data_IF_578887194988
#
_entry.id   IF_578887194988
#
_cell.length_a   1.000
_cell.length_b   1.000
_cell.length_c   1.000
_cell.angle_alpha   90.00
_cell.angle_beta   90.00
_cell.angle_gamma   90.00
#
_symmetry.space_group_name_H-M   'P 1'
#
loop_
_entity.id
_entity.type
_entity.pdbx_description
1 polymer ?
#
# COMPACT_ATOMS: atom_id res chain seq x y z
N UNK A 1 7.00 6.59 -4.33
CA UNK A 1 7.26 5.14 -4.00
C UNK A 1 6.05 4.29 -3.47
N UNK A 2 5.89 2.89 -3.66
CA UNK A 2 4.74 2.48 -2.91
C UNK A 2 5.32 2.08 -1.84
N UNK A 3 4.38 1.29 -0.71
CA UNK A 3 4.66 0.39 0.73
C UNK A 3 3.44 -0.15 0.34
N UNK A 4 3.91 -1.10 1.26
CA UNK A 4 3.14 -2.43 1.78
C UNK A 4 3.18 -3.09 2.90
N UNK A 5 2.65 -3.49 3.73
CA UNK A 5 2.74 -4.02 5.42
C UNK A 5 1.82 -5.40 4.95
N UNK A 6 2.82 -6.02 6.00
CA UNK A 6 1.77 -7.17 6.65
C UNK A 6 1.12 -7.22 7.99
N UNK A 7 0.29 -7.71 8.14
CA UNK A 7 -0.16 -7.85 9.35
C UNK A 7 -0.07 -9.02 10.27
N UNK A 8 0.50 -10.20 9.64
CA UNK A 8 0.74 -11.37 10.36
C UNK A 8 2.03 -12.43 10.27
N UNK A 9 2.37 -13.54 10.50
CA UNK A 9 3.61 -13.81 9.99
C UNK A 9 3.63 -14.76 9.11
N UNK A 10 2.25 -15.29 8.84
CA UNK A 10 1.87 -16.07 7.74
C UNK A 10 1.41 -15.36 6.47
N UNK A 11 0.74 -13.84 6.89
CA UNK A 11 1.04 -12.85 5.63
C UNK A 11 1.84 -12.17 4.90
N UNK A 12 3.10 -12.68 5.48
CA UNK A 12 4.07 -11.68 5.46
C UNK A 12 4.65 -12.49 3.50
N UNK A 13 4.72 -13.95 3.63
CA UNK A 13 4.78 -14.20 2.85
C UNK A 13 3.66 -13.73 1.36
N UNK A 14 2.10 -13.63 1.58
CA UNK A 14 1.44 -12.87 0.91
C UNK A 14 1.94 -11.10 0.25
N UNK A 15 2.21 -10.68 1.48
CA UNK A 15 2.51 -9.57 1.27
C UNK A 15 3.86 -8.82 0.30
N UNK A 16 4.56 -9.80 0.78
CA UNK A 16 6.07 -9.30 -0.12
C UNK A 16 5.62 -10.19 -1.35
N UNK A 17 4.69 -11.29 -1.84
CA UNK A 17 4.30 -11.46 -3.09
C UNK A 17 3.75 -10.24 -3.78
N UNK A 18 2.82 -9.70 -3.60
CA UNK A 18 2.03 -8.35 -3.64
C UNK A 18 3.05 -7.63 -3.90
N UNK A 19 4.05 -7.15 -2.91
CA UNK A 19 5.48 -6.19 -3.30
C UNK A 19 6.30 -6.51 -4.22
N UNK A 20 6.61 -7.39 -4.87
CA UNK A 20 7.47 -8.16 -5.96
C UNK A 20 6.10 -7.98 -7.33
N UNK A 21 4.76 -8.52 -6.90
CA UNK A 21 4.08 -8.08 -8.61
C UNK A 21 3.79 -6.14 -8.16
N UNK A 22 3.82 -5.71 -7.54
CA UNK A 22 3.80 -3.99 -7.68
C UNK A 22 5.09 -3.77 -8.47
N UNK A 23 6.29 -4.00 -7.87
CA UNK A 23 7.54 -3.64 -8.31
C UNK A 23 7.67 -3.64 -9.51
N UNK A 24 7.62 -5.17 -10.19
CA UNK A 24 7.72 -5.64 -11.09
C UNK A 24 6.96 -4.86 -12.31
N UNK A 25 5.45 -4.82 -12.13
CA UNK A 25 4.68 -4.89 -12.95
C UNK A 25 4.48 -3.15 -13.28
N UNK A 26 5.12 -2.32 -12.29
CA UNK A 26 4.57 -1.01 -12.41
C UNK A 26 6.53 -0.54 -12.35
N UNK A 27 7.45 -1.01 -12.45
CA UNK A 27 8.62 -0.58 -12.78
C UNK A 27 9.08 0.66 -11.52
N UNK A 28 9.03 -0.15 -10.18
CA UNK A 28 8.84 1.57 -9.17
C UNK A 28 9.83 0.29 -7.97
N UNK A 29 10.50 0.87 -7.11
CA UNK A 29 10.65 0.39 -5.78
C UNK A 29 9.73 0.58 -5.21
N UNK A 30 9.33 -0.56 -4.26
CA UNK A 30 8.71 -0.48 -3.17
C UNK A 30 8.94 -0.85 -1.81
N UNK A 31 8.45 0.00 -1.33
CA UNK A 31 8.97 -0.54 0.50
C UNK A 31 7.93 -1.91 1.08
N UNK A 32 8.56 -2.35 1.12
CA UNK A 32 7.63 -3.82 2.35
C UNK A 32 8.13 -2.95 3.89
N UNK A 33 6.61 -3.03 4.74
CA UNK A 33 6.76 -2.88 5.95
C UNK A 33 6.62 -4.39 6.76
N UNK A 34 7.40 -4.81 7.61
CA UNK A 34 7.34 -5.58 8.65
C UNK A 34 7.78 -4.69 10.40
N UNK A 35 7.93 -5.71 11.35
CA UNK A 35 8.37 -5.56 12.67
C UNK A 35 8.79 -6.59 13.80
N UNK A 36 9.35 -6.45 14.30
CA UNK A 36 9.59 -7.35 15.26
C UNK A 36 8.86 -8.13 15.89
N UNK A 37 7.42 -7.73 15.85
CA UNK A 37 6.34 -8.63 16.62
C UNK A 37 5.90 -9.61 15.45
N UNK A 38 6.06 -9.28 14.35
CA UNK A 38 5.65 -10.24 12.88
C UNK A 38 6.94 -11.07 13.42
N UNK A 39 8.39 -10.47 12.98
CA UNK A 39 9.39 -11.28 12.37
C UNK A 39 9.28 -12.77 13.78
N UNK A 40 8.92 -12.25 14.80
CA UNK A 40 9.24 -13.17 16.05
C UNK A 40 7.95 -13.99 15.97
N UNK A 41 6.72 -13.45 15.79
CA UNK A 41 5.76 -14.41 16.10
C UNK A 41 5.94 -15.70 15.25
N UNK A 42 4.81 -16.73 15.57
CA UNK A 42 4.25 -17.67 14.97
C UNK A 42 3.03 -18.13 15.18
N UNK A 43 2.52 -18.60 13.70
CA UNK A 43 1.19 -18.74 13.91
C UNK A 43 0.81 -20.14 12.60
N UNK A 44 -0.09 -20.90 12.62
CA UNK A 44 -0.33 -21.99 11.70
C UNK A 44 -0.57 -21.99 10.62
N UNK A 45 -0.03 -22.14 9.37
CA UNK A 45 -0.06 -21.31 7.88
C UNK A 45 -0.19 -23.06 7.21
N UNK A 46 -1.35 -22.35 6.03
CA UNK A 46 -1.17 -23.22 5.21
C UNK A 46 -0.36 -22.78 3.69
N UNK A 47 0.55 -23.17 3.96
CA UNK A 47 1.73 -23.19 2.96
C UNK A 47 0.92 -23.09 1.71
N UNK A 48 1.03 -21.76 0.33
CA UNK A 48 0.29 -21.91 -0.66
C UNK A 48 0.61 -22.77 -1.76
N UNK A 49 0.36 -23.79 -2.69
CA UNK A 49 1.15 -23.80 -4.51
C UNK A 49 1.38 -23.22 -4.73
N UNK A 50 2.13 -23.14 -5.93
CA UNK A 50 2.29 -22.39 -6.66
C UNK A 50 1.30 -21.85 -7.75
N UNK A 51 0.44 -22.77 -8.37
CA UNK A 51 -1.10 -22.76 -8.81
C UNK A 51 -1.96 -21.72 -7.78
N UNK A 52 -1.94 -21.47 -6.50
CA UNK A 52 -2.73 -20.47 -6.17
C UNK A 52 -2.06 -19.15 -5.85
N UNK A 53 -0.82 -18.92 -6.68
CA UNK A 53 -0.54 -17.60 -6.83
C UNK A 53 -0.98 -16.50 -7.95
N UNK A 54 -1.17 -15.70 -8.03
CA UNK A 54 -1.62 -14.75 -9.13
C UNK A 54 -0.42 -14.32 -10.16
N UNK A 55 -0.25 -14.51 -11.48
CA UNK A 55 0.95 -14.33 -11.96
C UNK A 55 1.18 -13.19 -11.68
N UNK A 56 2.55 -12.90 -11.96
CA UNK A 56 3.06 -10.99 -11.89
C UNK A 56 3.56 -11.35 -13.58
N UNK A 57 2.87 -10.44 -14.07
CA UNK A 57 3.12 -10.44 -15.69
C UNK A 57 4.52 -9.31 -15.44
N UNK A 58 5.02 -10.14 -16.46
CA UNK A 58 6.12 -9.52 -16.98
C UNK A 58 6.22 -9.09 -18.92
N UNK A 59 6.49 -7.85 -18.99
CA UNK A 59 6.79 -8.06 -20.72
C UNK A 59 8.11 -7.33 -21.13
N UNK A 60 9.01 -7.69 -21.90
CA UNK A 60 10.33 -7.17 -22.29
C UNK A 60 10.21 -6.95 -23.34
N UNK A 61 10.58 -5.76 -23.77
CA UNK A 61 10.39 -5.40 -25.53
C UNK A 61 11.75 -5.91 -25.58
N UNK A 62 11.41 -6.72 -27.13
CA UNK A 62 12.76 -7.76 -27.46
C UNK A 62 12.77 -6.81 -29.05
N UNK A 63 11.93 -5.88 -29.68
CA UNK A 63 12.36 -5.70 -31.09
C UNK A 63 11.73 -4.29 -31.03
N UNK A 64 12.11 -3.50 -32.19
CA UNK A 64 11.96 -2.30 -32.77
C UNK A 64 10.05 -2.51 -33.31
N UNK A 65 9.07 -1.90 -32.53
CA UNK A 65 7.33 -1.49 -33.24
C UNK A 65 7.62 -1.52 -34.20
N UNK A 66 6.69 -1.51 -35.60
CA UNK A 66 6.26 -1.08 -36.39
C UNK A 66 6.23 0.33 -36.56
N UNK A 67 7.24 0.66 -37.97
CA UNK A 67 7.23 2.41 -37.64
C UNK A 67 8.19 3.08 -36.19
N UNK A 68 8.39 1.83 -35.56
CA UNK A 68 9.61 3.14 -34.19
C UNK A 68 11.23 3.11 -35.00
N UNK A 69 11.30 4.37 -36.00
CA UNK A 69 12.99 3.86 -36.05
C UNK A 69 13.86 3.74 -35.37
N UNK A 70 13.55 4.05 -33.86
CA UNK A 70 14.54 4.56 -32.54
C UNK A 70 13.78 4.04 -31.28
N UNK A 71 14.16 3.22 -30.48
CA UNK A 71 13.51 3.00 -28.78
C UNK A 71 13.53 4.32 -27.98
N UNK A 72 12.15 4.23 -27.56
CA UNK A 72 11.82 5.28 -26.85
C UNK A 72 12.17 4.50 -25.64
N UNK A 73 12.65 4.66 -24.80
CA UNK A 73 12.81 3.97 -23.66
C UNK A 73 11.95 4.91 -22.40
N UNK A 74 11.42 5.79 -22.39
CA UNK A 74 10.50 6.69 -21.83
C UNK A 74 8.91 7.11 -22.30
N UNK A 75 8.97 6.10 -23.62
CA UNK A 75 7.68 6.28 -24.07
C UNK A 75 6.96 5.36 -23.23
N UNK A 76 5.61 5.56 -22.50
CA UNK A 76 4.61 4.95 -21.42
C UNK A 76 3.63 4.71 -21.80
N UNK A 77 3.22 3.01 -21.33
CA UNK A 77 2.04 3.06 -21.72
C UNK A 77 0.80 3.86 -20.62
N UNK A 78 -0.83 2.95 -20.61
CA UNK A 78 -1.31 3.18 -20.34
C UNK A 78 -1.50 3.23 -18.01
N UNK A 79 -0.48 2.72 -18.02
CA UNK A 79 0.05 2.58 -16.60
C UNK A 79 1.47 3.48 -16.08
N UNK A 80 1.84 4.24 -17.08
CA UNK A 80 2.91 5.20 -16.64
C UNK A 80 3.70 4.24 -16.69
N UNK A 81 4.13 2.76 -17.34
CA UNK A 81 5.50 2.02 -16.99
C UNK A 81 6.15 2.29 -18.20
N UNK A 82 7.07 2.28 -18.46
CA UNK A 82 8.31 2.37 -19.44
C UNK A 82 8.36 1.14 -20.07
N UNK A 83 8.84 0.57 -21.52
CA UNK A 83 8.64 -0.69 -21.96
C UNK A 83 10.39 -1.02 -21.15
N UNK A 84 10.31 -2.45 -21.12
CA UNK A 84 11.22 -3.13 -20.41
C UNK A 84 12.45 -3.56 -21.56
N UNK A 85 13.52 -3.27 -21.92
CA UNK A 85 14.66 -3.82 -22.70
C UNK A 85 15.72 -4.39 -21.85
N UNK A 86 15.72 -5.62 -21.81
CA UNK A 86 17.36 -6.48 -21.43
C UNK A 86 18.25 -5.84 -21.67
N UNK A 87 19.64 -5.85 -20.81
CA UNK A 87 20.99 -5.24 -21.62
C UNK A 87 21.39 -5.70 -22.66
N UNK A 88 21.54 -5.70 -23.45
CA UNK A 88 22.27 -6.71 -24.50
C UNK A 88 21.17 -6.83 -26.10
N UNK A 89 19.88 -6.64 -26.12
CA UNK A 89 18.93 -6.60 -27.03
C UNK A 89 19.27 -5.99 -28.16
N UNK A 90 19.36 -6.46 -29.04
CA UNK A 90 20.05 -5.32 -29.98
C UNK A 90 18.91 -4.70 -30.45
N UNK A 91 19.92 -3.19 -30.70
CA UNK A 91 18.33 -1.94 -31.86
C UNK A 91 17.69 -1.31 -30.52
N UNK A 92 18.16 -1.92 -29.21
CA UNK A 92 16.72 -1.29 -28.15
C UNK A 92 18.31 -0.55 -26.69
N UNK A 93 19.40 0.06 -27.80
CA UNK A 93 20.71 0.09 -26.72
C UNK A 93 19.90 2.16 -26.37
N UNK A 94 19.69 2.20 -25.32
CA UNK A 94 19.37 3.14 -24.15
C UNK A 94 20.23 3.32 -22.97
N UNK A 95 19.79 4.47 -22.56
CA UNK A 95 20.57 5.08 -21.09
C UNK A 95 19.46 5.48 -19.91
N UNK A 96 19.58 4.75 -19.01
CA UNK A 96 18.99 4.88 -17.83
C UNK A 96 19.68 5.49 -16.63
N UNK A 97 19.65 6.46 -15.85
CA UNK A 97 20.43 7.21 -15.26
C UNK A 97 19.59 7.99 -13.97
N UNK A 98 20.32 8.57 -13.40
CA UNK A 98 19.72 9.73 -12.11
C UNK A 98 19.89 11.03 -12.86
N UNK A 99 20.13 11.21 -14.06
CA UNK A 99 19.71 13.36 -14.20
C UNK A 99 18.27 12.83 -15.06
N UNK A 100 17.25 13.86 -15.04
CA UNK A 100 16.27 14.53 -15.66
C UNK A 100 16.57 13.59 -16.65
N UNK A 101 15.16 12.99 -17.44
CA UNK A 101 14.90 12.23 -18.94
C UNK A 101 14.30 13.34 -19.51
N UNK A 102 14.38 13.37 -20.59
CA UNK A 102 13.13 14.21 -21.81
C UNK A 102 12.30 12.94 -21.72
N UNK A 103 11.13 13.03 -21.91
CA UNK A 103 10.02 12.71 -22.09
C UNK A 103 9.82 11.70 -23.49
N UNK A 104 9.60 10.40 -23.29
CA UNK A 104 9.64 9.68 -24.54
C UNK A 104 11.28 9.36 -24.79
N UNK A 105 11.92 10.04 -25.54
CA UNK A 105 13.05 9.75 -25.99
C UNK A 105 14.32 9.13 -24.70
N UNK A 106 14.08 9.80 -23.37
CA UNK A 106 15.52 9.26 -22.35
C UNK A 106 16.49 10.44 -22.71
N UNK A 107 16.81 10.97 -23.14
CA UNK A 107 18.08 11.71 -23.56
C UNK A 107 17.81 12.79 -21.81
N UNK A 108 19.01 13.51 -21.90
CA UNK A 108 19.35 14.35 -20.54
C UNK A 108 18.73 15.86 -21.23
N UNK A 109 17.70 16.33 -20.26
CA UNK A 109 16.93 17.46 -20.59
C UNK A 109 16.94 18.26 -19.13
N UNK A 110 17.18 19.54 -19.58
CA UNK A 110 17.01 20.32 -18.31
C UNK A 110 16.16 21.69 -18.79
N UNK A 111 14.42 21.33 -19.47
CA UNK A 111 14.15 22.33 -19.35
C UNK A 111 12.85 21.98 -18.06
N UNK A 112 12.50 23.36 -17.66
CA UNK A 112 11.83 23.36 -16.55
C UNK A 112 10.59 22.70 -16.57
N UNK A 113 9.81 22.80 -18.26
CA UNK A 113 8.28 22.37 -18.02
C UNK A 113 8.74 20.81 -18.72
N UNK A 114 9.79 19.80 -19.21
CA UNK A 114 10.01 18.79 -19.08
C UNK A 114 10.19 18.10 -17.52
N UNK A 115 11.08 18.88 -16.73
CA UNK A 115 11.03 18.68 -15.07
C UNK A 115 9.72 18.30 -14.29
N UNK A 116 8.94 19.54 -14.43
CA UNK A 116 7.69 19.95 -14.31
C UNK A 116 6.59 18.90 -14.34
N UNK A 117 6.70 18.10 -16.05
CA UNK A 117 6.05 17.36 -16.48
C UNK A 117 6.49 15.48 -16.17
N UNK A 118 7.88 15.42 -15.85
CA UNK A 118 8.30 14.14 -15.22
C UNK A 118 7.83 14.17 -13.93
N UNK A 119 7.79 14.94 -13.25
CA UNK A 119 7.58 14.64 -11.54
C UNK A 119 6.25 14.31 -11.82
N UNK A 120 5.38 14.96 -11.98
CA UNK A 120 4.11 15.33 -12.16
C UNK A 120 3.55 13.21 -12.47
N UNK A 121 4.28 12.90 -13.94
CA UNK A 121 4.03 11.42 -14.40
C UNK A 121 4.80 10.67 -13.44
N UNK A 122 5.76 10.89 -12.70
CA UNK A 122 5.88 9.57 -11.63
C UNK A 122 5.22 9.81 -10.52
N UNK A 123 4.53 10.59 -9.54
CA UNK A 123 3.80 10.83 -9.18
C UNK A 123 2.21 10.13 -9.26
N UNK A 124 2.00 10.35 -10.84
CA UNK A 124 0.95 9.68 -11.12
C UNK A 124 0.82 8.34 -11.57
N UNK A 125 1.89 7.97 -11.57
CA UNK A 125 2.15 6.09 -12.06
C UNK A 125 2.43 5.65 -10.59
N UNK A 126 2.48 6.63 -9.37
CA UNK A 126 2.65 5.66 -8.43
C UNK A 126 1.45 5.68 -7.75
N UNK A 127 -0.05 6.61 -8.30
CA UNK A 127 -1.36 7.02 -7.67
C UNK A 127 -2.15 5.99 -8.59
N UNK A 128 -1.46 5.68 -9.72
CA UNK A 128 -2.28 4.92 -10.66
C UNK A 128 -2.34 3.08 -9.89
N UNK A 129 -1.35 3.02 -9.33
CA UNK A 129 -1.32 1.66 -8.27
C UNK A 129 -2.80 1.11 -8.02
N UNK A 130 -3.50 2.01 -7.21
CA UNK A 130 -4.50 2.10 -6.56
C UNK A 130 -5.69 1.49 -7.46
N UNK A 131 -6.05 1.66 -8.62
CA UNK A 131 -6.51 0.87 -9.93
C UNK A 131 -6.28 -0.49 -9.64
N UNK A 132 -5.03 -1.46 -9.34
CA UNK A 132 -4.75 -2.43 -10.02
C UNK A 132 -4.07 -3.22 -8.53
N UNK A 133 -5.03 -2.77 -7.49
CA UNK A 133 -4.79 -3.26 -6.13
C UNK A 133 -6.02 -3.60 -5.34
N UNK A 134 -6.50 -4.29 -4.85
CA UNK A 134 -8.35 -4.78 -3.96
C UNK A 134 -8.45 -3.63 -3.36
N UNK A 135 -9.87 -3.21 -3.43
CA UNK A 135 -10.45 -2.10 -2.44
C UNK A 135 -9.93 -2.38 -1.13
N UNK A 136 -10.03 -2.00 0.08
CA UNK A 136 -10.10 -1.59 1.22
C UNK A 136 -11.31 -2.95 1.30
N UNK A 137 -11.12 -3.82 2.45
CA UNK A 137 -12.57 -4.67 3.15
C UNK A 137 -12.51 -3.87 4.54
N UNK A 138 -13.64 -4.47 5.27
CA UNK A 138 -13.67 -4.87 6.72
C UNK A 138 -13.33 -5.95 7.04
N UNK A 139 -12.33 -6.13 7.76
CA UNK A 139 -11.80 -7.41 8.34
C UNK A 139 -13.34 -8.33 9.60
N UNK A 140 -13.95 -7.09 10.25
CA UNK A 140 -15.14 -7.38 10.80
C UNK A 140 -16.03 -5.90 11.34
N UNK A 141 -17.59 -6.35 11.73
CA UNK A 141 -18.14 -5.05 11.68
C UNK A 141 -19.03 -5.01 10.44
N UNK A 142 -19.90 -3.61 11.04
CA UNK A 142 -21.02 -3.04 9.83
C UNK A 142 -20.28 -2.31 8.75
N UNK A 143 -20.64 -2.34 7.54
CA UNK A 143 -20.43 -1.19 6.96
C UNK A 143 -20.43 0.46 7.83
N UNK A 144 -20.94 0.50 8.37
CA UNK A 144 -21.36 1.76 8.70
C UNK A 144 -21.42 1.70 10.65
N UNK A 145 -21.22 2.81 11.06
CA UNK A 145 -21.72 2.63 12.61
C UNK A 145 -20.86 3.88 13.46
N UNK A 146 -20.85 3.75 14.79
CA UNK A 146 -20.02 4.75 15.64
C UNK A 146 -19.11 4.98 15.49
N UNK A 147 -18.27 3.76 15.49
CA UNK A 147 -16.32 3.50 15.63
C UNK A 147 -15.83 2.64 14.59
N UNK A 148 -15.05 3.50 14.12
CA UNK A 148 -14.08 2.11 12.91
C UNK A 148 -12.48 1.82 13.15
N UNK A 149 -11.92 1.17 13.70
CA UNK A 149 -10.71 1.03 13.76
C UNK A 149 -10.29 0.28 12.76
N UNK A 150 -9.09 1.49 12.52
CA UNK A 150 -7.96 1.59 11.43
C UNK A 150 -6.84 0.79 11.55
N UNK A 151 -6.22 0.17 11.93
CA UNK A 151 -5.26 -0.67 11.99
C UNK A 151 -4.14 -0.78 10.52
N UNK A 152 -3.00 -1.12 11.35
CA UNK A 152 -2.20 -1.68 10.22
C UNK A 152 -0.73 -2.40 10.92
N UNK A 153 0.38 -3.23 10.27
CA UNK A 153 1.23 -3.98 10.84
C UNK A 153 0.56 -4.94 11.65
N UNK A 154 1.86 -5.49 13.18
CA UNK A 154 0.83 -5.96 13.87
C UNK A 154 0.32 -5.56 14.92
N UNK A 155 -0.39 -4.83 14.78
CA UNK A 155 -1.74 -4.27 15.55
C UNK A 155 -2.79 -5.02 15.52
N UNK A 156 -2.90 -5.53 14.19
CA UNK A 156 -4.10 -6.55 13.78
C UNK A 156 -4.58 -7.51 14.92
N UNK A 157 -3.60 -8.68 15.46
CA UNK A 157 -4.07 -9.16 16.32
C UNK A 157 -5.37 -8.72 17.55
N UNK A 158 -4.73 -7.85 18.08
CA UNK A 158 -4.92 -6.60 19.29
C UNK A 158 -6.30 -6.39 18.95
N UNK A 159 -6.45 -5.74 17.47
CA UNK A 159 -7.70 -5.08 17.14
C UNK A 159 -8.74 -6.31 16.78
N UNK A 160 -8.04 -6.98 16.47
CA UNK A 160 -9.38 -8.14 15.83
C UNK A 160 -9.91 -8.39 17.11
N UNK A 161 -9.19 -8.78 18.12
CA UNK A 161 -9.72 -9.92 19.14
C UNK A 161 -10.37 -8.92 20.03
N UNK A 162 -10.04 -7.36 20.70
CA UNK A 162 -10.76 -6.31 20.62
C UNK A 162 -12.19 -6.25 20.22
N UNK A 163 -12.55 -6.48 18.86
CA UNK A 163 -13.27 -5.39 18.25
C UNK A 163 -14.69 -7.10 18.15
N UNK A 164 -13.88 -8.80 18.05
CA UNK A 164 -14.78 -9.44 17.97
C UNK A 164 -15.47 -9.97 19.46
N UNK A 165 -15.07 -9.60 20.61
CA UNK A 165 -15.11 -9.15 22.08
C UNK A 165 -16.42 -7.99 22.23
N UNK A 166 -16.15 -7.01 21.49
CA UNK A 166 -16.97 -6.00 21.65
C UNK A 166 -18.28 -5.78 21.26
N UNK A 167 -18.27 -6.41 19.63
CA UNK A 167 -19.14 -7.07 18.90
C UNK A 167 -20.01 -7.93 19.73
N UNK A 168 -19.76 -9.08 20.31
CA UNK A 168 -20.07 -9.98 20.72
C UNK A 168 -21.03 -9.71 21.74
N UNK A 169 -20.73 -8.39 22.60
CA UNK A 169 -21.30 -7.64 23.65
C UNK A 169 -22.45 -6.50 23.00
N UNK A 170 -22.78 -6.79 21.51
CA UNK A 170 -23.09 -5.63 20.91
C UNK A 170 -23.02 -4.80 20.58
N UNK A 171 -21.40 -4.27 20.88
CA UNK A 171 -21.13 -2.70 20.47
C UNK A 171 -20.70 -2.90 19.21
N UNK A 172 -21.28 -1.78 18.55
CA UNK A 172 -21.05 -1.09 17.31
C UNK A 172 -19.62 -0.76 16.49
N UNK A 173 -19.06 -1.36 17.09
CA UNK A 173 -17.59 -0.98 16.48
C UNK A 173 -16.90 -2.44 15.40
N UNK A 174 -16.59 -1.52 14.06
CA UNK A 174 -16.00 -1.66 12.87
C UNK A 174 -14.42 -1.84 12.53
N UNK A 175 -14.06 -2.89 12.11
CA UNK A 175 -12.26 -3.35 12.01
C UNK A 175 -11.86 -3.38 10.47
N UNK A 176 -11.14 -2.05 9.99
CA UNK A 176 -10.45 -2.31 8.70
C UNK A 176 -8.77 -2.30 9.35
N UNK A 177 -8.38 -2.85 8.28
CA UNK A 177 -6.37 -3.32 8.44
C UNK A 177 -5.93 -2.96 6.85
N UNK A 178 -5.34 -2.15 6.90
CA UNK A 178 -4.24 -1.90 5.78
C UNK A 178 -3.45 -2.57 5.37
N UNK A 179 -3.57 -3.21 3.77
CA UNK A 179 -2.08 -3.88 3.37
C UNK A 179 -1.26 -2.49 2.92
N UNK A 180 -2.10 -2.03 2.34
CA UNK A 180 -1.68 -0.94 0.95
C UNK A 180 -1.62 0.69 2.01
N UNK A 181 -0.45 1.37 1.67
CA UNK A 181 -0.33 2.56 3.18
C UNK A 181 0.26 3.30 1.96
N UNK A 182 0.98 2.83 0.71
CA UNK A 182 0.92 3.63 -0.51
C UNK A 182 0.92 3.07 -2.05
N UNK A 183 0.05 3.66 -2.84
CA UNK A 183 -1.14 4.33 -2.65
C UNK A 183 -2.47 3.51 -1.84
N UNK A 184 -3.17 4.26 -1.44
CA UNK A 184 -4.34 3.35 -0.22
C UNK A 184 -4.92 3.29 -1.51
N UNK A 185 -5.88 2.17 -0.86
CA UNK A 185 -6.85 1.62 -1.75
C UNK A 185 -8.11 2.66 -2.41
N UNK A 186 -8.82 2.83 -3.07
CA UNK A 186 -9.52 3.86 -3.67
C UNK A 186 -10.24 4.12 -3.22
N UNK A 187 -11.38 3.06 -2.67
CA UNK A 187 -12.65 3.09 -1.53
C UNK A 187 -12.60 3.61 -0.31
N UNK A 188 -11.20 3.83 0.38
CA UNK A 188 -10.51 4.19 2.16
C UNK A 188 -11.79 5.47 2.42
N UNK A 189 -11.64 6.41 1.45
CA UNK A 189 -12.07 7.85 1.80
C UNK A 189 -13.56 7.36 1.91
N UNK A 190 -14.14 6.79 1.26
CA UNK A 190 -15.71 6.16 1.43
C UNK A 190 -15.87 5.60 2.94
N UNK A 191 -15.13 4.60 3.04
CA UNK A 191 -15.41 3.51 4.40
C UNK A 191 -15.22 4.80 5.59
N UNK A 192 -13.63 5.24 5.52
CA UNK A 192 -13.97 6.33 6.38
C UNK A 192 -14.70 7.11 6.76
N UNK A 193 -15.70 7.34 5.75
CA UNK A 193 -17.04 8.57 6.13
C UNK A 193 -17.82 7.95 7.01
N UNK A 194 -18.20 6.49 6.35
CA UNK A 194 -19.33 5.56 6.54
C UNK A 194 -19.48 6.10 8.61
N UNK A 195 -18.36 6.49 9.09
CA UNK A 195 -18.01 6.02 10.64
C UNK A 195 -17.93 7.76 10.94
N UNK A 196 -18.69 7.99 12.46
CA UNK A 196 -18.59 8.69 13.23
C UNK A 196 -17.49 9.51 13.38
N UNK A 197 -16.80 8.18 13.82
CA UNK A 197 -14.92 8.55 14.95
C UNK A 197 -14.44 7.22 13.76
N UNK A 198 -13.23 7.50 13.75
CA UNK A 198 -12.36 6.49 13.44
C UNK A 198 -10.79 7.06 14.26
N UNK A 199 -10.64 5.37 15.01
CA UNK A 199 -9.25 5.19 15.48
C UNK A 199 -8.44 4.57 15.42
N UNK A 200 -7.13 5.07 15.27
CA UNK A 200 -6.03 4.92 14.77
C UNK A 200 -4.76 4.46 15.24
N UNK A 201 -4.95 3.15 16.44
CA UNK A 201 -3.66 2.89 16.98
C UNK A 201 -2.56 2.28 16.76
N UNK A 202 -1.64 3.02 17.14
CA UNK A 202 -0.51 2.97 16.33
C UNK A 202 0.86 2.42 17.18
N UNK A 203 2.25 1.79 16.92
CA UNK A 203 2.85 1.47 17.64
C UNK A 203 4.15 2.68 17.07
N UNK A 204 3.91 3.92 17.04
CA UNK A 204 4.74 5.08 16.64
C UNK A 204 3.95 6.18 16.96
N UNK A 205 4.50 7.19 16.89
CA UNK A 205 3.97 8.51 17.15
C UNK A 205 3.28 9.52 15.82
N UNK A 206 1.75 8.72 16.06
CA UNK A 206 1.12 8.99 14.95
C UNK A 206 1.11 9.25 13.48
N UNK A 207 1.98 8.17 12.56
CA UNK A 207 2.42 8.39 11.13
C UNK A 207 1.31 8.01 10.56
N UNK A 208 0.32 7.13 10.65
CA UNK A 208 -0.79 7.25 9.38
C UNK A 208 -1.93 8.68 9.61
N UNK A 209 -1.98 8.77 11.15
CA UNK A 209 -3.29 9.21 11.60
C UNK A 209 -2.92 10.48 10.58
N UNK A 210 -1.53 11.46 10.79
CA UNK A 210 -1.52 12.37 9.67
C UNK A 210 -2.04 12.59 9.06
N UNK A 211 -1.16 10.99 7.91
CA UNK A 211 -1.58 11.14 6.32
C UNK A 211 -3.11 10.64 6.28
N UNK A 212 -3.58 9.71 7.02
CA UNK A 212 -5.34 9.97 6.80
C UNK A 212 -5.99 11.46 6.84
N UNK A 213 -5.48 12.03 7.85
CA UNK A 213 -6.46 13.34 8.33
C UNK A 213 -5.60 14.28 6.96
N UNK A 214 -4.17 14.19 6.68
CA UNK A 214 -4.03 15.16 5.13
C UNK A 214 -5.01 14.96 4.05
N UNK A 215 -4.96 13.44 3.62
CA UNK A 215 -5.64 12.61 2.56
C UNK A 215 -7.13 13.02 2.42
N UNK A 216 -7.92 12.60 3.79
CA UNK A 216 -9.30 12.33 3.44
C UNK A 216 -9.77 13.33 4.21
N UNK A 217 -9.43 14.10 4.87
CA UNK A 217 -9.76 15.39 6.32
C UNK A 217 -10.56 14.84 7.26
N UNK A 218 -11.07 13.91 7.58
CA UNK A 218 -11.17 12.86 8.59
C UNK A 218 -11.09 12.77 10.43
N UNK A 219 -11.43 13.51 11.21
CA UNK A 219 -11.10 13.71 12.48
C UNK A 219 -11.09 12.50 13.36
N UNK A 220 -9.72 11.73 12.37
CA UNK A 220 -8.98 10.42 12.94
C UNK A 220 -8.58 10.64 14.25
N UNK A 221 -9.07 9.41 15.57
CA UNK A 221 -8.03 9.93 16.64
C UNK A 221 -7.39 8.72 16.86
N UNK A 222 -6.34 8.76 17.43
CA UNK A 222 -5.23 8.39 17.52
C UNK A 222 -4.91 7.36 18.95
N UNK A 223 -4.14 6.17 18.91
CA UNK A 223 -3.73 5.65 20.33
C UNK A 223 -2.53 5.25 20.18
N UNK A 224 -1.05 6.11 20.38
CA UNK A 224 -0.06 6.26 19.88
C UNK A 224 0.42 5.68 21.16
N UNK A 225 1.13 3.96 20.83
CA UNK A 225 1.83 3.70 22.02
C UNK A 225 3.33 3.30 21.72
N UNK A 226 4.77 4.22 22.57
CA UNK A 226 6.18 3.63 21.91
C UNK A 226 6.96 3.93 23.28
N UNK A 227 6.56 2.10 23.88
CA UNK A 227 6.87 2.19 24.61
C UNK A 227 7.92 0.61 24.41
N UNK A 228 8.44 -0.03 23.57
CA UNK A 228 8.69 -0.94 22.92
C UNK A 228 7.72 -2.27 23.15
N UNK A 229 6.96 -1.95 23.48
CA UNK A 229 5.99 -3.29 23.84
C UNK A 229 4.54 -3.08 22.50
N UNK A 230 4.20 -4.39 22.67
CA UNK A 230 2.80 -4.22 21.74
C UNK A 230 1.65 -3.57 22.52
N UNK A 231 0.77 -2.42 21.80
CA UNK A 231 -0.75 -2.57 22.26
C UNK A 231 -1.36 -3.87 22.74
N UNK A 232 -1.93 -4.15 23.47
CA UNK A 232 -2.68 -5.11 23.82
C UNK A 232 -4.29 -5.03 23.76
N UNK A 233 -5.36 -6.76 23.40
CA UNK A 233 -6.42 -6.35 23.43
C UNK A 233 -7.05 -5.34 24.97
N UNK A 234 -6.64 -5.54 25.84
CA UNK A 234 -7.40 -4.75 27.06
C UNK A 234 -7.13 -3.89 26.95
N UNK A 235 -6.41 -3.08 26.40
CA UNK A 235 -5.90 -1.42 26.23
C UNK A 235 -7.14 -0.91 25.26
N UNK A 236 -7.13 -1.41 23.86
CA UNK A 236 -8.21 -1.56 22.95
C UNK A 236 -9.18 -1.56 23.83
N UNK A 237 -9.93 -2.34 24.19
CA UNK A 237 -11.28 -2.23 24.77
C UNK A 237 -11.59 -0.91 25.59
N UNK A 238 -10.17 -0.89 26.63
CA UNK A 238 -10.50 0.46 27.59
C UNK A 238 -10.50 1.53 26.12
N UNK A 239 -10.04 1.51 25.52
CA UNK A 239 -9.80 2.90 24.62
C UNK A 239 -10.96 3.08 23.81
N UNK A 240 -11.99 2.02 23.60
CA UNK A 240 -13.11 2.04 22.37
C UNK A 240 -14.02 2.66 23.54
N UNK A 241 -14.32 2.10 24.58
CA UNK A 241 -15.64 2.09 25.42
C UNK A 241 -15.32 3.96 25.53
N UNK A 242 -14.35 4.07 26.19
CA UNK A 242 -14.05 5.60 26.01
C UNK A 242 -14.52 6.83 25.23
N UNK A 243 -14.20 6.32 24.12
CA UNK A 243 -14.62 6.87 22.99
C UNK A 243 -16.34 7.02 22.58
N UNK A 244 -16.58 5.47 23.10
CA UNK A 244 -18.34 5.46 22.92
C UNK A 244 -19.09 6.54 24.45
N UNK A 245 -18.44 6.74 25.11
CA UNK A 245 -18.98 7.67 26.03
C UNK A 245 -19.03 8.87 26.07
#
# INVERSE_FOLDING_TARGET
>A
MPVISASTPSDCFHAVYEAVRISVEHMTPVIFLSDGYIANGAEPWKFPKSDDLHPIKVEFKTELGHHEEKFQPYLRDEKLVRPWAIPGTPGLEHRIGGLEKQNITGNVNYEPENHQLMVKIRQEKIDKIADHIPLQKLDSGHEKGKILILGWGSTYGSIKSACAELQSEGIEVSHAHLRYLRPFPKNLGDILRNFEQVLIPEINNGQLIKIIRDQFLVDAKGYNKIMGIPITRSEMIIKIREMLE
#
